data_IF_434356920657
#
_entry.id   IF_434356920657
#
_cell.length_a   1.000
_cell.length_b   1.000
_cell.length_c   1.000
_cell.angle_alpha   90.00
_cell.angle_beta   90.00
_cell.angle_gamma   90.00
#
_symmetry.space_group_name_H-M   'P 1'
#
loop_
_entity.id
_entity.type
_entity.pdbx_description
1 polymer ?
#
# COMPACT_ATOMS: atom_id res chain seq x y z
N UNK A 1 51.72 51.68 41.08
CA UNK A 1 51.50 52.14 39.16
C UNK A 1 49.81 52.49 39.44
N UNK A 2 49.43 53.53 39.15
CA UNK A 2 47.86 53.66 39.07
C UNK A 2 47.49 53.94 37.94
N UNK A 3 46.79 53.32 37.35
CA UNK A 3 46.00 53.18 36.22
C UNK A 3 45.43 54.28 35.59
N UNK A 4 45.38 54.62 34.55
CA UNK A 4 45.08 55.90 34.23
C UNK A 4 43.49 55.78 33.80
N UNK A 5 42.82 56.60 33.62
CA UNK A 5 41.70 56.87 33.33
C UNK A 5 41.10 56.27 31.97
N UNK A 6 41.76 56.75 31.03
CA UNK A 6 41.90 56.41 29.77
C UNK A 6 41.50 54.90 29.46
N UNK A 7 42.31 54.01 30.39
CA UNK A 7 42.40 52.65 29.55
C UNK A 7 41.23 51.70 30.26
N UNK A 8 40.63 52.10 31.15
CA UNK A 8 39.36 51.86 31.54
C UNK A 8 37.91 52.10 30.80
N UNK A 9 38.20 52.99 30.29
CA UNK A 9 36.96 53.11 29.01
C UNK A 9 36.87 52.67 27.67
N UNK A 10 38.18 51.75 27.39
CA UNK A 10 38.47 51.18 26.25
C UNK A 10 38.38 49.56 26.30
N UNK A 11 38.86 48.77 27.82
CA UNK A 11 37.95 47.74 28.24
C UNK A 11 36.50 47.51 27.94
N UNK A 12 35.92 48.46 28.71
CA UNK A 12 34.35 48.00 28.52
C UNK A 12 33.47 48.49 27.19
N UNK A 13 34.03 49.07 25.95
CA UNK A 13 33.41 49.07 24.64
C UNK A 13 33.95 47.60 24.38
N UNK A 14 34.63 47.07 24.54
CA UNK A 14 35.26 45.71 23.57
C UNK A 14 34.42 44.40 24.20
N UNK A 15 33.78 44.48 25.63
CA UNK A 15 32.48 43.59 26.10
C UNK A 15 31.24 43.57 25.93
N UNK A 16 30.61 44.63 25.08
CA UNK A 16 29.39 45.00 24.63
C UNK A 16 28.81 44.32 22.91
N UNK A 17 30.28 44.02 22.31
CA UNK A 17 29.61 43.71 20.51
C UNK A 17 30.08 42.20 20.80
N UNK A 18 29.83 41.24 21.89
CA UNK A 18 29.69 39.75 21.98
C UNK A 18 28.43 39.28 22.57
N UNK A 19 27.26 40.36 22.39
CA UNK A 19 25.77 39.55 22.47
C UNK A 19 25.05 39.73 21.68
N UNK A 20 25.03 39.75 20.50
CA UNK A 20 24.15 39.64 19.60
C UNK A 20 24.83 38.23 18.07
N UNK A 21 25.16 37.16 18.75
CA UNK A 21 24.66 36.26 18.23
C UNK A 21 23.29 35.53 18.29
N UNK A 22 22.54 35.65 16.76
CA UNK A 22 21.37 35.47 16.92
C UNK A 22 21.07 33.98 16.96
N UNK A 23 20.37 33.93 17.97
CA UNK A 23 20.13 32.66 19.02
C UNK A 23 19.59 31.77 18.27
N UNK A 24 20.33 30.41 17.50
CA UNK A 24 20.07 29.90 16.17
C UNK A 24 18.67 29.43 16.87
N UNK A 25 17.52 29.96 16.49
CA UNK A 25 15.84 28.93 17.00
C UNK A 25 16.15 27.67 16.64
N UNK A 26 15.46 26.41 16.92
CA UNK A 26 15.69 25.62 16.81
C UNK A 26 14.56 25.32 15.55
N UNK A 27 14.91 24.67 14.43
CA UNK A 27 13.88 24.41 13.74
C UNK A 27 12.79 24.01 14.02
N UNK A 28 11.88 24.35 13.96
CA UNK A 28 10.29 23.79 14.04
C UNK A 28 10.19 22.28 13.16
N UNK A 29 10.21 21.46 13.68
CA UNK A 29 10.38 20.11 13.64
C UNK A 29 8.88 19.37 13.80
N UNK A 30 8.60 19.25 12.50
CA UNK A 30 7.11 18.13 11.79
C UNK A 30 7.23 17.03 11.94
N UNK A 31 7.16 15.83 12.76
CA UNK A 31 7.25 14.51 12.89
C UNK A 31 5.54 13.64 11.74
N UNK A 32 6.44 13.09 11.33
CA UNK A 32 5.16 11.85 9.93
C UNK A 32 5.65 10.78 10.84
N UNK A 33 4.75 9.97 11.68
CA UNK A 33 4.75 8.23 11.32
C UNK A 33 4.95 7.75 10.37
N UNK A 34 5.32 6.43 10.15
CA UNK A 34 4.96 5.80 9.20
C UNK A 34 5.42 4.41 9.37
N UNK A 35 3.91 3.53 9.50
CA UNK A 35 3.83 2.05 9.99
C UNK A 35 3.73 0.89 9.25
N UNK A 36 4.54 -0.28 8.90
CA UNK A 36 4.62 -0.84 7.57
C UNK A 36 4.67 -2.19 8.47
N UNK A 37 4.80 -3.76 7.45
CA UNK A 37 5.43 -5.07 8.14
C UNK A 37 7.07 -4.68 7.61
N UNK A 38 7.77 -4.57 8.16
CA UNK A 38 9.03 -4.49 7.64
C UNK A 38 10.05 -6.06 7.70
N UNK A 39 9.10 -6.79 8.24
CA UNK A 39 9.65 -8.71 9.11
C UNK A 39 8.17 -9.35 8.89
N UNK A 40 8.87 -10.46 9.13
CA UNK A 40 7.78 -11.82 9.14
C UNK A 40 7.39 -11.80 7.82
N UNK A 41 6.13 -12.82 7.43
CA UNK A 41 5.17 -13.10 6.51
C UNK A 41 4.78 -11.76 5.11
N UNK A 42 4.67 -10.85 5.92
CA UNK A 42 4.04 -9.70 4.94
C UNK A 42 5.42 -8.16 5.01
N UNK A 43 5.80 -8.82 5.21
CA UNK A 43 7.48 -8.12 4.90
C UNK A 43 7.72 -7.59 3.09
N UNK A 44 7.08 -8.40 2.58
CA UNK A 44 7.24 -7.94 0.78
C UNK A 44 6.49 -7.12 0.58
N UNK A 45 5.42 -6.48 1.54
CA UNK A 45 4.54 -5.16 1.20
C UNK A 45 5.74 -3.82 1.80
N UNK A 46 6.50 -3.78 2.62
CA UNK A 46 7.07 -3.11 2.95
C UNK A 46 8.74 -3.03 2.67
N UNK A 47 9.52 -4.12 1.44
CA UNK A 47 10.56 -4.51 1.47
C UNK A 47 11.13 -2.82 0.83
N UNK A 48 10.11 -1.90 -0.91
CA UNK A 48 10.81 -0.61 -1.06
C UNK A 48 10.67 0.40 0.01
N UNK A 49 9.89 0.35 1.29
CA UNK A 49 9.59 1.54 2.55
C UNK A 49 10.83 2.10 2.88
N UNK A 50 12.10 1.66 2.73
CA UNK A 50 13.47 2.70 3.41
C UNK A 50 13.97 3.57 2.15
N UNK A 51 14.16 2.94 1.19
CA UNK A 51 14.06 3.59 -0.18
C UNK A 51 13.23 4.46 -0.36
N UNK A 52 12.03 4.34 -0.12
CA UNK A 52 11.12 5.80 -0.57
C UNK A 52 11.17 6.49 0.01
N UNK A 53 11.26 6.08 1.52
CA UNK A 53 11.33 7.33 2.57
C UNK A 53 12.78 8.19 2.89
N UNK A 54 13.70 7.07 2.12
CA UNK A 54 15.29 7.90 1.54
C UNK A 54 15.02 8.99 0.46
N UNK A 55 14.05 8.60 -0.31
CA UNK A 55 13.57 9.38 -1.46
C UNK A 55 13.06 10.85 -0.82
N UNK A 56 11.52 10.52 0.40
CA UNK A 56 11.07 11.47 0.50
C UNK A 56 11.77 12.39 1.63
N UNK A 57 12.91 11.95 2.26
CA UNK A 57 13.95 13.19 3.52
C UNK A 57 14.80 14.06 2.16
N UNK A 58 15.05 13.29 1.04
CA UNK A 58 15.37 14.53 -0.05
C UNK A 58 14.65 15.25 -0.66
N UNK A 59 13.31 14.92 -0.79
CA UNK A 59 12.15 15.58 -1.36
C UNK A 59 11.79 16.68 -0.08
N UNK A 60 12.07 16.86 1.03
CA UNK A 60 11.34 17.39 2.37
C UNK A 60 13.03 17.92 2.87
N UNK A 61 14.30 17.76 2.19
CA UNK A 61 15.48 18.21 2.74
C UNK A 61 15.18 20.20 3.10
N UNK A 62 14.52 20.89 2.18
CA UNK A 62 14.38 22.15 2.32
C UNK A 62 12.97 22.20 3.30
N UNK A 63 12.40 21.05 4.39
CA UNK A 63 10.90 21.22 5.12
C UNK A 63 9.94 21.73 4.63
N UNK A 64 8.91 22.43 4.95
CA UNK A 64 7.34 21.92 4.99
C UNK A 64 7.10 23.35 5.37
N UNK A 65 6.46 24.37 5.03
CA UNK A 65 5.79 25.30 5.46
C UNK A 65 4.28 25.37 5.62
N UNK A 66 4.20 25.07 7.22
CA UNK A 66 3.01 24.85 7.82
C UNK A 66 2.38 26.02 8.65
N UNK A 67 1.20 26.32 8.38
CA UNK A 67 0.71 27.68 9.28
C UNK A 67 1.48 29.32 9.49
N UNK A 68 2.19 29.12 7.44
CA UNK A 68 3.03 29.99 6.87
C UNK A 68 4.29 30.00 7.82
N UNK A 69 4.85 29.09 8.88
CA UNK A 69 6.39 28.45 9.49
C UNK A 69 6.66 27.58 8.35
N UNK A 70 7.93 27.92 8.48
CA UNK A 70 8.67 26.68 7.87
C UNK A 70 9.17 25.60 9.28
N UNK A 71 8.86 24.15 8.76
CA UNK A 71 9.28 22.83 9.64
C UNK A 71 10.32 21.89 8.97
N UNK A 72 11.25 21.56 10.10
CA UNK A 72 11.98 20.74 9.44
C UNK A 72 10.97 19.27 9.11
N UNK A 73 11.23 18.40 8.02
CA UNK A 73 10.61 17.32 8.38
C UNK A 73 11.66 15.94 8.97
N UNK A 74 10.63 14.92 9.92
CA UNK A 74 11.22 14.17 10.28
C UNK A 74 10.43 12.80 10.16
N UNK A 75 10.75 11.54 9.36
CA UNK A 75 10.19 10.58 9.34
C UNK A 75 10.15 9.83 9.91
N UNK A 76 9.59 8.95 11.13
CA UNK A 76 9.49 7.85 12.15
C UNK A 76 8.96 6.81 11.47
N UNK A 77 9.77 5.32 10.83
CA UNK A 77 9.17 4.37 10.18
C UNK A 77 9.51 3.26 11.79
N UNK A 78 8.49 2.93 11.81
CA UNK A 78 7.94 1.65 12.86
C UNK A 78 7.62 0.40 11.91
N UNK A 79 8.14 -0.38 12.39
CA UNK A 79 7.81 -2.09 11.94
C UNK A 79 6.42 -2.64 12.60
N UNK A 80 5.70 -3.65 11.82
CA UNK A 80 4.74 -4.11 12.75
C UNK A 80 5.01 -5.65 12.81
N UNK A 81 5.89 -5.91 12.19
CA UNK A 81 6.40 -7.27 12.17
C UNK A 81 5.11 -7.94 11.82
N UNK A 82 4.48 -8.05 10.49
CA UNK A 82 3.41 -8.52 10.44
C UNK A 82 2.51 -9.20 11.29
N UNK A 83 2.31 -8.70 12.75
CA UNK A 83 1.47 -8.44 13.45
C UNK A 83 0.56 -7.64 13.91
N UNK A 84 -0.66 -7.95 14.38
CA UNK A 84 -1.58 -6.68 14.40
C UNK A 84 -1.61 -5.88 15.70
N UNK A 85 -1.62 -7.21 16.81
CA UNK A 85 -0.90 -6.08 18.44
C UNK A 85 0.29 -5.43 18.05
N UNK A 86 1.41 -5.82 17.77
CA UNK A 86 2.77 -4.97 17.23
C UNK A 86 2.30 -4.25 16.37
N UNK A 87 1.39 -4.18 15.10
CA UNK A 87 0.99 -2.72 14.88
C UNK A 87 0.09 -1.28 15.49
N UNK A 88 -0.95 -2.06 16.64
CA UNK A 88 -1.28 -1.12 17.33
C UNK A 88 -0.65 -0.13 18.34
N UNK A 89 0.76 -1.35 18.69
CA UNK A 89 1.49 -0.66 19.53
C UNK A 89 2.52 0.23 19.04
N UNK A 90 2.83 -0.20 18.35
CA UNK A 90 3.91 1.19 17.80
C UNK A 90 3.29 2.21 16.98
N UNK A 91 2.07 2.22 16.68
CA UNK A 91 1.44 3.32 15.84
C UNK A 91 0.47 4.21 17.50
N UNK A 92 0.43 3.61 19.08
CA UNK A 92 0.71 4.51 20.21
C UNK A 92 1.67 5.11 20.30
N UNK A 93 2.88 4.19 20.19
CA UNK A 93 4.26 4.97 20.62
C UNK A 93 4.14 6.07 19.53
N UNK A 94 4.15 6.21 18.60
CA UNK A 94 4.02 7.47 17.45
C UNK A 94 3.46 8.51 17.85
N UNK A 95 2.10 8.08 18.68
CA UNK A 95 1.07 9.33 19.20
C UNK A 95 1.43 9.75 20.05
N UNK A 96 1.97 8.64 21.08
CA UNK A 96 1.91 9.30 22.72
C UNK A 96 3.31 9.95 23.33
N UNK A 97 4.37 8.80 22.56
CA UNK A 97 5.41 9.23 23.18
C UNK A 97 6.27 9.99 21.51
N UNK A 98 6.10 9.77 20.13
CA UNK A 98 6.84 10.45 19.05
C UNK A 98 6.72 11.77 19.06
N UNK A 99 4.81 11.84 19.66
CA UNK A 99 3.94 12.92 19.23
C UNK A 99 4.38 13.54 17.71
N UNK A 100 3.88 12.93 17.03
CA UNK A 100 3.68 12.33 15.11
C UNK A 100 2.66 13.81 15.26
N UNK A 101 2.86 14.25 13.66
CA UNK A 101 1.59 15.11 13.53
C UNK A 101 0.36 14.40 12.55
N UNK A 102 0.98 13.29 11.64
CA UNK A 102 0.00 12.43 11.20
C UNK A 102 0.80 11.51 11.16
N UNK A 103 -0.04 10.45 10.86
CA UNK A 103 0.51 8.77 10.86
C UNK A 103 0.05 8.42 9.57
N UNK A 104 1.15 7.94 8.68
CA UNK A 104 0.74 6.99 7.42
C UNK A 104 1.29 5.36 7.28
N UNK A 105 -0.05 4.53 7.01
CA UNK A 105 0.17 2.84 7.02
C UNK A 105 0.20 2.40 5.87
N UNK A 106 1.10 1.38 5.43
CA UNK A 106 0.37 0.61 4.12
C UNK A 106 0.60 -1.09 4.83
N UNK A 107 0.18 -1.84 4.11
CA UNK A 107 -0.11 -3.35 4.34
C UNK A 107 -1.39 -3.94 4.42
N UNK A 108 -1.71 -4.77 4.73
CA UNK A 108 -2.66 -6.00 5.21
C UNK A 108 -3.77 -5.36 6.17
N UNK A 109 -5.05 -5.77 6.19
CA UNK A 109 -6.00 -5.61 7.28
C UNK A 109 -5.37 -5.97 8.36
N UNK A 110 -4.70 -6.73 8.75
CA UNK A 110 -4.34 -7.04 9.57
C UNK A 110 -2.90 -6.08 10.41
N UNK A 111 -2.38 -5.40 9.54
CA UNK A 111 -1.56 -4.67 10.00
C UNK A 111 -1.99 -3.16 9.85
N UNK A 112 -2.45 -2.58 9.10
CA UNK A 112 -2.98 -1.31 8.55
C UNK A 112 -4.04 -0.98 9.59
N UNK A 113 -5.21 -1.84 9.80
CA UNK A 113 -6.41 -1.25 10.57
C UNK A 113 -6.18 -0.96 12.04
N UNK A 114 -5.48 -1.99 12.86
CA UNK A 114 -4.82 -1.31 14.22
C UNK A 114 -3.93 -0.20 14.25
N UNK A 115 -3.36 0.21 13.43
CA UNK A 115 -2.55 1.58 13.25
C UNK A 115 -3.79 2.78 12.82
N UNK A 116 -4.93 2.54 12.30
CA UNK A 116 -5.93 3.11 11.82
C UNK A 116 -6.85 3.50 13.09
N UNK A 117 -6.99 2.35 13.65
CA UNK A 117 -8.03 2.49 15.25
C UNK A 117 -7.28 3.23 16.21
N UNK A 118 -6.06 2.79 16.34
CA UNK A 118 -5.12 3.54 17.24
C UNK A 118 -4.90 5.30 17.49
N UNK A 119 -4.91 5.68 15.46
CA UNK A 119 -5.24 6.82 15.73
C UNK A 119 -7.06 7.21 15.83
N UNK A 120 -7.66 6.56 15.26
CA UNK A 120 -9.02 7.16 15.44
C UNK A 120 -9.36 7.35 16.63
N UNK A 121 -9.04 6.36 18.09
CA UNK A 121 -9.25 6.46 18.87
C UNK A 121 -8.02 7.76 19.89
N UNK A 122 -7.40 8.07 19.46
CA UNK A 122 -6.71 8.84 20.26
C UNK A 122 -6.61 10.09 19.42
N UNK A 123 -7.89 10.35 18.30
CA UNK A 123 -8.15 11.59 17.72
C UNK A 123 -6.82 12.32 16.81
N UNK A 124 -5.75 11.22 16.44
CA UNK A 124 -4.86 12.03 15.57
C UNK A 124 -5.17 11.31 13.88
N UNK A 125 -5.15 12.25 13.25
CA UNK A 125 -4.77 12.06 11.44
C UNK A 125 -4.40 10.94 11.36
N UNK A 126 -4.82 10.07 10.25
CA UNK A 126 -3.87 8.61 9.24
C UNK A 126 -4.57 8.52 8.28
N UNK A 127 -3.62 8.72 7.28
CA UNK A 127 -4.25 7.93 6.17
C UNK A 127 -3.66 6.27 5.86
N UNK A 128 -4.53 5.92 5.25
CA UNK A 128 -4.10 4.26 4.73
C UNK A 128 -3.57 3.88 3.93
N UNK A 129 -3.49 3.05 3.36
CA UNK A 129 -3.60 2.53 1.78
C UNK A 129 -3.42 0.74 1.79
N UNK A 130 -3.50 0.08 0.69
CA UNK A 130 -2.90 -1.37 0.38
C UNK A 130 -3.93 -2.14 0.84
N UNK A 131 -5.11 -1.47 1.37
CA UNK A 131 -5.87 -2.43 1.95
C UNK A 131 -7.27 -2.45 0.95
N UNK A 132 -8.09 -3.61 0.29
CA UNK A 132 -8.85 -2.71 -0.36
C UNK A 132 -10.45 -2.23 0.83
N UNK A 133 -11.24 -1.76 -0.06
CA UNK A 133 -11.82 -0.74 1.59
C UNK A 133 -12.66 -1.11 2.31
N UNK A 134 -13.41 -2.11 1.35
CA UNK A 134 -14.22 -2.97 2.30
C UNK A 134 -13.66 -3.51 3.72
N UNK A 135 -13.14 -4.64 3.98
CA UNK A 135 -11.96 -4.60 4.66
C UNK A 135 -11.60 -4.02 6.06
N UNK A 136 -10.87 -2.88 5.17
CA UNK A 136 -10.54 -1.75 5.83
C UNK A 136 -11.63 -0.80 6.49
N UNK A 137 -13.06 -0.99 5.67
CA UNK A 137 -13.73 0.23 6.59
C UNK A 137 -15.06 -0.68 7.49
N UNK A 138 -15.15 -1.88 7.15
CA UNK A 138 -16.23 -2.82 7.40
C UNK A 138 -15.60 -3.69 8.58
N UNK A 139 -14.26 -4.19 8.00
CA UNK A 139 -13.40 -4.79 9.26
C UNK A 139 -13.55 -4.04 10.45
N UNK A 140 -12.79 -2.46 10.08
CA UNK A 140 -13.08 -1.82 11.49
C UNK A 140 -14.63 -0.95 11.91
N UNK A 141 -15.87 -1.92 11.68
CA UNK A 141 -17.36 -1.82 11.63
C UNK A 141 -17.37 -0.17 11.15
N UNK A 142 -17.02 0.57 10.39
CA UNK A 142 -17.04 1.66 10.23
C UNK A 142 -19.08 1.67 9.81
N UNK A 143 -19.34 2.39 10.15
CA UNK A 143 -20.96 3.06 10.08
C UNK A 143 -20.98 4.00 8.76
N UNK A 144 -21.75 3.45 7.72
CA UNK A 144 -21.92 4.10 6.03
C UNK A 144 -22.47 5.41 6.38
N UNK A 145 -23.27 5.80 7.34
CA UNK A 145 -23.78 6.99 7.57
C UNK A 145 -22.42 8.29 8.12
N UNK A 146 -21.89 7.96 8.93
CA UNK A 146 -20.76 8.61 9.50
C UNK A 146 -19.66 8.33 8.99
N UNK A 147 -19.12 7.52 8.67
CA UNK A 147 -17.70 7.36 8.39
C UNK A 147 -16.89 7.68 9.66
N UNK A 148 -15.17 7.56 9.20
CA UNK A 148 -14.59 7.67 10.45
C UNK A 148 -14.41 9.47 10.60
N UNK A 149 -13.71 9.24 11.71
CA UNK A 149 -13.61 10.91 11.89
C UNK A 149 -12.13 11.56 11.88
N UNK A 150 -11.21 10.26 11.74
CA UNK A 150 -9.67 11.17 12.10
C UNK A 150 -8.97 10.18 11.15
N UNK A 151 -8.88 8.70 10.43
CA UNK A 151 -8.68 8.08 9.23
C UNK A 151 -9.54 8.22 8.26
N UNK A 152 -8.54 8.45 7.39
CA UNK A 152 -8.61 8.37 5.73
C UNK A 152 -7.78 6.93 5.17
N UNK A 153 -8.73 6.61 3.86
CA UNK A 153 -8.19 5.25 3.10
C UNK A 153 -8.32 5.55 1.46
N UNK A 154 -7.08 5.21 1.20
CA UNK A 154 -7.17 5.33 -0.80
C UNK A 154 -6.38 4.00 -1.13
N UNK A 155 -7.56 3.09 -1.98
CA UNK A 155 -6.79 1.94 -2.59
C UNK A 155 -8.47 1.58 -3.15
N UNK A 156 -8.61 0.35 -3.87
CA UNK A 156 -9.46 -0.13 -5.07
C UNK A 156 -10.16 -0.80 -3.74
N UNK A 157 -11.67 -1.27 -4.58
CA UNK A 157 -12.47 -2.48 -3.52
C UNK A 157 -13.00 -3.79 -3.98
N UNK A 158 -13.39 -4.59 -3.09
CA UNK A 158 -13.52 -5.65 -3.99
C UNK A 158 -14.50 -5.57 -5.45
N UNK A 159 -14.80 -4.85 -5.46
CA UNK A 159 -15.67 -4.80 -7.07
C UNK A 159 -14.69 -4.44 -7.52
N UNK A 160 -13.75 -4.05 -7.82
CA UNK A 160 -12.94 -3.81 -8.85
C UNK A 160 -11.98 -4.48 -8.71
N UNK A 161 -11.65 -5.83 -8.40
CA UNK A 161 -10.72 -6.84 -8.15
C UNK A 161 -11.38 -8.11 -8.87
N UNK A 162 -12.66 -7.95 -8.37
CA UNK A 162 -14.11 -9.05 -9.10
C UNK A 162 -13.99 -8.83 -10.51
N UNK A 163 -14.50 -7.59 -10.97
CA UNK A 163 -14.46 -7.14 -12.21
C UNK A 163 -13.18 -7.23 -12.94
N UNK A 164 -11.60 -6.83 -12.70
CA UNK A 164 -10.77 -7.22 -13.00
C UNK A 164 -10.22 -8.35 -13.58
N UNK A 165 -10.55 -9.43 -12.41
CA UNK A 165 -10.29 -11.06 -12.48
C UNK A 165 -11.20 -11.51 -13.27
N UNK A 166 -12.49 -11.25 -13.38
CA UNK A 166 -13.53 -11.72 -14.49
C UNK A 166 -13.24 -11.42 -15.78
N UNK A 167 -13.09 -10.10 -16.37
CA UNK A 167 -12.61 -9.79 -17.39
C UNK A 167 -11.58 -10.16 -18.17
N UNK A 168 -10.68 -10.70 -17.27
CA UNK A 168 -9.39 -11.72 -18.07
C UNK A 168 -10.06 -12.93 -17.96
N UNK A 169 -10.49 -13.22 -17.22
CA UNK A 169 -11.10 -15.02 -17.23
C UNK A 169 -11.79 -15.28 -18.32
N UNK A 170 -12.84 -14.26 -19.20
CA UNK A 170 -13.52 -13.74 -19.91
C UNK A 170 -13.00 -13.88 -21.42
N UNK A 171 -11.75 -13.06 -21.09
CA UNK A 171 -10.79 -13.22 -22.38
C UNK A 171 -9.94 -14.34 -23.16
N UNK A 172 -9.88 -15.42 -22.24
CA UNK A 172 -9.87 -16.55 -22.60
C UNK A 172 -10.55 -18.30 -22.44
N UNK A 173 -10.69 -19.12 -23.14
CA UNK A 173 -11.33 -20.38 -23.14
C UNK A 173 -11.31 -21.07 -22.11
N UNK A 174 -11.92 -21.13 -20.85
CA UNK A 174 -12.65 -22.14 -20.26
C UNK A 174 -13.99 -22.70 -19.89
N UNK A 175 -14.01 -24.00 -19.03
CA UNK A 175 -15.11 -24.26 -18.78
C UNK A 175 -16.43 -23.50 -17.26
N UNK A 176 -15.37 -22.18 -17.03
CA UNK A 176 -15.83 -21.41 -16.13
C UNK A 176 -16.16 -21.58 -14.40
N UNK A 177 -15.54 -22.80 -14.43
CA UNK A 177 -15.25 -23.71 -12.75
C UNK A 177 -14.20 -22.92 -12.29
N UNK A 178 -14.56 -22.64 -11.48
CA UNK A 178 -13.99 -21.97 -10.08
C UNK A 178 -13.21 -22.47 -8.85
N UNK A 179 -12.09 -22.48 -8.21
CA UNK A 179 -11.85 -22.62 -7.12
C UNK A 179 -11.09 -21.50 -6.44
N UNK A 180 -11.40 -21.64 -5.35
CA UNK A 180 -11.48 -20.74 -4.31
C UNK A 180 -10.26 -20.68 -3.26
N UNK A 181 -9.64 -20.04 -2.45
CA UNK A 181 -8.35 -20.42 -1.85
C UNK A 181 -8.31 -19.04 -1.01
N UNK A 182 -9.17 -18.76 0.24
CA UNK A 182 -9.97 -17.69 0.90
C UNK A 182 -9.10 -17.83 2.18
N UNK A 183 -8.00 -17.29 2.68
CA UNK A 183 -7.29 -17.77 4.38
C UNK A 183 -8.80 -17.50 5.44
N UNK A 184 -8.69 -17.61 6.35
CA UNK A 184 -9.52 -16.89 7.58
C UNK A 184 -8.68 -15.85 8.48
N UNK A 185 -8.42 -14.90 7.45
CA UNK A 185 -7.97 -13.25 7.53
C UNK A 185 -9.00 -12.64 7.57
N UNK A 186 -8.91 -11.20 7.44
CA UNK A 186 -9.66 -10.13 7.21
C UNK A 186 -10.18 -10.19 5.63
N UNK A 187 -8.97 -10.50 4.79
CA UNK A 187 -8.72 -10.44 3.35
C UNK A 187 -9.84 -11.47 2.55
N UNK A 188 -9.26 -12.75 3.37
CA UNK A 188 -10.05 -13.78 2.60
C UNK A 188 -11.70 -13.95 2.95
N UNK A 189 -11.76 -13.66 4.50
CA UNK A 189 -12.98 -13.36 5.04
C UNK A 189 -14.05 -12.57 3.73
N UNK A 190 -13.61 -11.40 3.41
CA UNK A 190 -14.38 -10.41 2.65
C UNK A 190 -14.01 -10.91 1.39
N UNK A 191 -13.22 -11.49 0.73
CA UNK A 191 -13.36 -12.36 -0.56
C UNK A 191 -14.12 -13.34 -0.50
N UNK A 192 -14.32 -14.08 0.26
CA UNK A 192 -15.55 -15.31 0.35
C UNK A 192 -16.65 -15.27 1.00
N UNK A 193 -16.82 -13.79 1.11
CA UNK A 193 -18.31 -13.02 1.19
C UNK A 193 -19.24 -13.39 0.56
N UNK A 194 -20.45 -14.09 0.97
CA UNK A 194 -21.40 -14.36 0.15
C UNK A 194 -22.10 -13.05 -0.59
N UNK A 195 -22.44 -12.43 0.03
CA UNK A 195 -22.54 -10.93 -0.78
C UNK A 195 -22.16 -9.83 -1.02
N UNK A 196 -20.99 -9.87 -0.31
CA UNK A 196 -20.01 -8.52 -1.12
C UNK A 196 -18.67 -8.99 -1.88
N UNK A 197 -18.33 -10.35 -1.22
CA UNK A 197 -16.74 -11.24 -2.17
C UNK A 197 -17.39 -11.97 -3.53
N UNK A 198 -16.50 -12.64 -3.77
CA UNK A 198 -16.84 -13.12 -5.31
C UNK A 198 -17.98 -14.38 -5.20
N UNK A 199 -18.23 -15.08 -4.53
CA UNK A 199 -19.44 -16.14 -4.99
C UNK A 199 -20.47 -15.47 -5.38
N UNK A 200 -21.23 -14.71 -5.20
CA UNK A 200 -22.50 -13.76 -5.88
C UNK A 200 -22.11 -13.26 -7.05
N UNK A 201 -21.36 -12.33 -7.40
CA UNK A 201 -20.91 -11.52 -8.52
C UNK A 201 -20.71 -13.00 -9.65
N UNK A 202 -19.62 -14.10 -8.91
CA UNK A 202 -19.57 -14.92 -10.25
C UNK A 202 -20.49 -15.81 -10.82
N UNK A 203 -21.73 -16.25 -9.85
CA UNK A 203 -22.85 -16.58 -9.93
C UNK A 203 -23.33 -16.12 -10.69
N UNK A 204 -23.72 -14.93 -11.16
CA UNK A 204 -24.51 -13.82 -11.78
C UNK A 204 -23.68 -13.70 -13.43
N UNK A 205 -22.69 -13.76 -13.24
CA UNK A 205 -22.12 -14.09 -14.81
C UNK A 205 -21.75 -15.23 -15.11
N UNK A 206 -22.19 -16.43 -14.51
CA UNK A 206 -22.28 -17.92 -15.19
C UNK A 206 -21.31 -18.04 -15.24
N UNK A 207 -19.90 -18.53 -13.68
CA UNK A 207 -19.21 -19.01 -13.17
C UNK A 207 -19.33 -19.58 -12.11
N UNK A 208 -19.07 -20.85 -12.15
CA UNK A 208 -19.17 -21.75 -10.70
C UNK A 208 -18.23 -21.70 -9.71
N UNK A 209 -18.60 -21.21 -8.39
CA UNK A 209 -17.34 -21.10 -7.41
C UNK A 209 -17.17 -22.72 -6.63
N UNK A 210 -16.40 -23.16 -6.36
CA UNK A 210 -15.91 -24.16 -5.77
C UNK A 210 -15.36 -23.98 -4.60
N UNK A 211 -15.86 -23.56 -3.24
CA UNK A 211 -15.29 -22.74 -1.86
C UNK A 211 -14.98 -24.41 -1.30
N UNK A 212 -13.54 -24.25 -0.73
CA UNK A 212 -13.48 -25.54 0.04
C UNK A 212 -13.74 -25.51 1.85
N UNK A 213 -13.82 -24.14 1.79
CA UNK A 213 -13.72 -23.12 3.33
C UNK A 213 -12.60 -22.42 3.41
N UNK A 214 -12.71 -22.15 4.73
CA UNK A 214 -11.34 -21.08 5.13
C UNK A 214 -10.32 -21.94 5.56
N UNK A 215 -8.67 -21.64 5.18
CA UNK A 215 -7.66 -22.39 5.30
C UNK A 215 -7.01 -21.06 6.59
N UNK A 216 -6.10 -21.49 7.83
CA UNK A 216 -5.38 -20.88 8.55
C UNK A 216 -3.80 -20.05 7.20
N UNK A 217 -3.38 -18.72 7.15
CA UNK A 217 -2.61 -18.30 7.17
C UNK A 217 -1.15 -19.25 7.56
N UNK A 218 0.12 -19.52 6.88
CA UNK A 218 0.94 -20.51 6.93
C UNK A 218 0.53 -21.97 6.63
N UNK A 219 -0.57 -22.26 6.75
CA UNK A 219 -0.82 -23.91 6.13
C UNK A 219 0.48 -24.36 5.38
N UNK A 220 0.79 -25.75 5.62
CA UNK A 220 1.68 -26.14 4.93
C UNK A 220 0.97 -27.38 4.09
N UNK A 221 -0.11 -27.57 4.01
CA UNK A 221 -0.78 -29.08 3.30
C UNK A 221 -1.61 -28.41 2.53
N UNK A 222 -2.08 -28.40 0.73
CA UNK A 222 -3.32 -28.11 0.48
C UNK A 222 -3.75 -28.91 -0.13
N UNK A 223 -3.42 -30.15 0.08
CA UNK A 223 -3.97 -31.60 -0.58
C UNK A 223 -5.62 -31.80 -0.50
N UNK A 224 -6.45 -31.31 0.47
CA UNK A 224 -7.95 -31.15 0.27
C UNK A 224 -8.34 -30.60 -0.59
N UNK A 225 -7.94 -29.33 -0.59
CA UNK A 225 -8.01 -28.27 -1.64
C UNK A 225 -7.75 -28.75 -2.88
N UNK A 226 -6.73 -29.25 -3.46
CA UNK A 226 -6.49 -29.57 -4.75
C UNK A 226 -6.90 -30.75 -5.02
N UNK A 227 -7.12 -31.55 -4.11
CA UNK A 227 -7.78 -33.08 -4.28
C UNK A 227 -9.53 -32.57 -4.75
N UNK A 228 -10.05 -31.65 -4.34
CA UNK A 228 -11.85 -31.31 -4.41
C UNK A 228 -11.50 -30.20 -6.09
N UNK A 229 -10.56 -29.86 -5.96
CA UNK A 229 -10.76 -28.84 -7.62
C UNK A 229 -10.38 -30.28 -8.49
N UNK A 230 -9.68 -31.60 -8.17
CA UNK A 230 -9.24 -31.75 -9.58
C UNK A 230 -10.21 -32.79 -9.81
N UNK A 231 -11.25 -33.33 -8.62
CA UNK A 231 -12.65 -33.91 -8.76
C UNK A 231 -13.33 -33.34 -9.64
N UNK A 232 -13.75 -32.06 -9.33
CA UNK A 232 -14.69 -31.10 -9.94
C UNK A 232 -14.04 -30.11 -10.98
N UNK A 233 -12.92 -30.56 -11.82
CA UNK A 233 -12.49 -30.26 -13.39
C UNK A 233 -12.40 -28.90 -13.05
N UNK A 234 -11.82 -27.91 -11.90
CA UNK A 234 -11.60 -26.50 -11.91
C UNK A 234 -10.36 -26.50 -13.11
N UNK A 235 -10.87 -25.65 -13.91
CA UNK A 235 -10.14 -25.29 -14.54
C UNK A 235 -9.37 -23.41 -14.34
N UNK A 236 -10.15 -22.80 -13.48
CA UNK A 236 -9.53 -21.03 -12.86
C UNK A 236 -9.49 -21.81 -11.66
N UNK A 237 -8.01 -21.03 -11.01
CA UNK A 237 -8.08 -20.68 -9.37
C UNK A 237 -7.66 -19.69 -9.15
N UNK A 238 -8.58 -18.63 -8.19
CA UNK A 238 -8.82 -17.30 -7.60
C UNK A 238 -8.28 -17.83 -5.73
N UNK A 239 -8.29 -16.30 -5.59
CA UNK A 239 -7.90 -16.28 -4.31
C UNK A 239 -7.06 -15.08 -3.54
N UNK A 240 -7.04 -15.06 -2.22
CA UNK A 240 -6.53 -14.01 -1.73
C UNK A 240 -5.45 -14.80 -0.76
N UNK A 241 -3.87 -14.74 -1.23
CA UNK A 241 -2.98 -15.47 -0.60
C UNK A 241 -1.83 -14.95 0.25
N UNK A 242 -1.39 -14.97 1.47
CA UNK A 242 0.26 -14.56 1.32
C UNK A 242 0.95 -15.81 0.41
N UNK A 243 2.63 -14.95 0.73
CA UNK A 243 3.24 -15.31 -0.76
C UNK A 243 4.05 -16.95 -0.31
N UNK A 244 3.83 -17.16 0.93
CA UNK A 244 4.33 -18.30 1.39
C UNK A 244 3.22 -19.53 1.08
N UNK A 245 2.15 -19.24 1.64
CA UNK A 245 0.74 -19.81 1.16
C UNK A 245 0.52 -20.24 -0.49
N UNK A 246 0.92 -19.39 -0.93
CA UNK A 246 0.96 -19.31 -2.59
C UNK A 246 2.24 -20.32 -3.27
N UNK A 247 3.59 -20.41 -2.32
CA UNK A 247 4.16 -21.05 -2.91
C UNK A 247 3.70 -22.29 -2.34
N UNK A 248 3.06 -22.97 -1.54
CA UNK A 248 3.03 -24.03 -1.00
C UNK A 248 2.07 -24.55 -1.79
N UNK A 249 1.09 -24.29 -2.18
CA UNK A 249 -0.40 -24.46 -2.77
C UNK A 249 0.27 -25.06 -4.48
N UNK A 250 0.99 -24.09 -5.08
CA UNK A 250 1.87 -23.97 -6.69
C UNK A 250 2.46 -25.42 -6.72
N UNK A 251 3.17 -25.64 -5.51
CA UNK A 251 4.29 -26.60 -5.44
C UNK A 251 3.60 -27.90 -5.59
N UNK A 252 3.03 -28.09 -4.38
CA UNK A 252 1.82 -29.30 -4.29
C UNK A 252 1.09 -29.59 -5.43
N UNK A 253 0.28 -28.52 -5.99
CA UNK A 253 -0.73 -28.71 -6.95
C UNK A 253 0.19 -29.20 -8.28
N UNK A 254 1.25 -28.82 -8.73
CA UNK A 254 2.27 -29.55 -9.63
C UNK A 254 2.76 -30.65 -9.17
N UNK A 255 3.37 -31.20 -7.82
CA UNK A 255 3.52 -32.52 -7.21
C UNK A 255 2.24 -33.52 -7.55
N UNK A 256 0.90 -32.89 -7.48
CA UNK A 256 0.26 -33.87 -7.81
C UNK A 256 -0.59 -33.96 -9.13
N UNK A 257 -0.12 -33.20 -10.05
CA UNK A 257 -0.11 -33.14 -11.13
C UNK A 257 -1.96 -32.54 -11.85
N UNK A 258 -2.18 -31.25 -10.80
CA UNK A 258 -3.22 -30.56 -10.94
C UNK A 258 -2.91 -29.13 -11.63
N UNK A 259 -3.05 -29.34 -13.02
CA UNK A 259 -2.94 -27.78 -14.04
C UNK A 259 -3.97 -27.15 -14.50
N UNK A 260 -4.42 -26.45 -13.76
CA UNK A 260 -5.50 -25.58 -14.23
C UNK A 260 -4.92 -25.11 -15.11
N UNK A 261 -6.41 -23.83 -15.84
CA UNK A 261 -5.53 -23.23 -17.05
C UNK A 261 -5.37 -22.00 -16.99
N UNK A 262 -5.74 -21.33 -15.99
CA UNK A 262 -6.07 -20.05 -14.84
C UNK A 262 -5.70 -19.73 -13.50
N UNK A 263 -4.75 -19.12 -13.08
CA UNK A 263 -4.31 -19.52 -11.80
C UNK A 263 -4.50 -17.72 -11.40
N UNK A 264 -5.30 -16.91 -10.62
CA UNK A 264 -5.14 -15.48 -10.70
C UNK A 264 -5.40 -15.55 -9.05
N UNK A 265 -4.36 -15.08 -8.69
CA UNK A 265 -4.53 -14.62 -6.94
C UNK A 265 -4.08 -13.12 -6.64
N UNK A 266 -4.29 -12.63 -5.51
CA UNK A 266 -4.33 -11.43 -5.34
C UNK A 266 -3.61 -11.55 -4.09
N UNK A 267 -2.98 -10.48 -3.49
CA UNK A 267 -1.53 -10.61 -2.94
C UNK A 267 -0.86 -11.18 -2.83
N UNK A 268 -0.66 -12.36 -3.26
CA UNK A 268 0.74 -13.38 -2.91
C UNK A 268 1.40 -12.70 -4.12
N UNK A 269 1.02 -12.76 -5.35
CA UNK A 269 1.75 -12.23 -6.92
C UNK A 269 2.03 -11.32 -7.14
N UNK A 270 1.92 -10.46 -6.29
CA UNK A 270 2.59 -8.73 -6.38
C UNK A 270 3.78 -8.55 -6.47
N UNK A 271 4.98 -9.54 -6.12
CA UNK A 271 6.14 -9.48 -5.76
C UNK A 271 7.06 -10.50 -6.78
N UNK A 272 7.84 -9.40 -7.36
CA UNK A 272 8.85 -10.39 -8.04
C UNK A 272 9.48 -11.36 -7.34
N UNK A 273 10.61 -11.18 -6.40
CA UNK A 273 11.09 -11.94 -5.74
C UNK A 273 10.29 -13.35 -5.12
N UNK A 274 8.82 -13.27 -4.92
CA UNK A 274 8.27 -14.32 -4.53
C UNK A 274 7.62 -15.05 -6.06
N UNK A 275 7.81 -14.29 -7.47
CA UNK A 275 7.58 -15.15 -8.63
C UNK A 275 8.46 -16.17 -8.56
N UNK A 276 9.46 -15.13 -8.53
CA UNK A 276 11.39 -16.07 -8.80
C UNK A 276 11.20 -17.29 -8.45
N UNK A 277 11.27 -16.89 -7.10
CA UNK A 277 11.17 -18.24 -6.25
C UNK A 277 10.27 -19.58 -6.73
N UNK A 278 9.71 -19.27 -7.51
CA UNK A 278 8.83 -20.50 -7.92
C UNK A 278 8.99 -21.23 -9.18
N UNK A 279 10.49 -20.86 -9.53
CA UNK A 279 11.28 -21.50 -10.75
C UNK A 279 10.10 -21.01 -12.09
N UNK A 280 10.10 -22.54 -12.61
CA UNK A 280 8.92 -22.36 -13.83
C UNK A 280 7.45 -22.17 -13.56
N UNK A 281 7.05 -22.42 -12.43
CA UNK A 281 5.72 -22.19 -11.97
C UNK A 281 5.28 -21.22 -12.01
N UNK A 282 6.17 -20.14 -12.17
CA UNK A 282 5.94 -18.27 -12.20
C UNK A 282 5.80 -18.00 -13.58
N UNK A 283 5.61 -18.19 -14.49
CA UNK A 283 4.80 -18.16 -15.69
C UNK A 283 3.60 -18.38 -16.23
N UNK A 284 2.94 -17.13 -16.50
CA UNK A 284 1.19 -17.44 -16.59
C UNK A 284 0.46 -16.92 -15.32
N UNK A 285 0.88 -17.02 -14.65
CA UNK A 285 0.06 -16.51 -13.26
C UNK A 285 -0.18 -15.27 -13.01
N UNK A 286 -1.78 -14.76 -12.73
CA UNK A 286 -2.40 -13.60 -13.06
C UNK A 286 -2.16 -12.99 -11.77
N UNK A 287 -2.29 -11.76 -11.69
CA UNK A 287 -2.62 -10.65 -10.66
C UNK A 287 -2.89 -9.50 -10.75
N UNK A 288 -3.84 -8.72 -9.58
CA UNK A 288 -4.07 -7.21 -9.96
C UNK A 288 -2.61 -6.56 -9.71
N UNK A 289 -2.75 -5.43 -10.65
CA UNK A 289 -2.26 -4.80 -10.83
C UNK A 289 -2.77 -3.26 -10.11
N UNK A 290 -2.03 -2.46 -9.04
CA UNK A 290 -2.85 -1.43 -8.79
C UNK A 290 -1.69 -0.25 -8.81
N UNK A 291 -0.69 -0.21 -9.41
CA UNK A 291 0.68 0.78 -9.86
C UNK A 291 1.53 -0.15 -10.60
N UNK A 292 2.47 0.31 -11.71
CA UNK A 292 3.44 -0.30 -12.69
C UNK A 292 4.00 0.92 -13.51
N UNK A 293 5.17 0.96 -13.90
CA UNK A 293 5.92 1.72 -14.91
C UNK A 293 4.76 2.21 -15.75
N UNK A 294 4.01 1.61 -16.19
CA UNK A 294 2.89 1.67 -17.36
C UNK A 294 1.75 2.62 -17.14
N UNK A 295 1.49 3.15 -15.82
CA UNK A 295 0.79 3.99 -15.23
C UNK A 295 0.93 5.56 -15.76
N UNK A 296 0.01 6.07 -15.85
CA UNK A 296 0.03 7.64 -16.98
C UNK A 296 0.35 8.91 -16.05
N UNK A 297 0.70 8.58 -14.77
CA UNK A 297 0.28 9.58 -13.76
C UNK A 297 1.89 9.83 -12.98
N UNK A 298 1.72 10.42 -12.87
CA UNK A 298 3.14 11.51 -12.20
C UNK A 298 3.02 11.81 -11.22
N UNK A 299 4.12 12.22 -9.66
CA UNK A 299 3.81 12.66 -8.75
C UNK A 299 3.69 14.17 -8.21
N UNK A 300 2.54 14.93 -7.48
CA UNK A 300 2.53 15.97 -7.22
C UNK A 300 3.68 16.78 -6.51
N UNK A 301 4.56 15.48 -6.12
CA UNK A 301 5.74 16.14 -4.76
C UNK A 301 6.58 15.98 -5.45
N UNK A 302 7.18 15.20 -6.33
CA UNK A 302 8.36 15.23 -7.11
C UNK A 302 8.63 15.48 -8.29
N UNK A 303 7.35 15.18 -8.94
CA UNK A 303 7.35 15.34 -10.93
C UNK A 303 7.90 14.32 -11.49
N UNK A 304 8.17 12.93 -10.35
CA UNK A 304 8.70 11.98 -11.41
C UNK A 304 7.28 11.00 -11.88
N UNK A 305 7.33 10.53 -13.16
CA UNK A 305 6.19 9.81 -13.81
C UNK A 305 6.43 8.29 -13.01
N UNK A 306 5.63 7.77 -13.22
CA UNK A 306 5.61 6.35 -12.50
C UNK A 306 6.74 5.07 -13.04
N UNK A 307 7.11 5.40 -14.22
CA UNK A 307 7.99 4.99 -14.54
C UNK A 307 9.37 5.45 -14.50
N UNK A 308 9.69 6.53 -14.37
CA UNK A 308 10.72 7.09 -13.73
C UNK A 308 11.37 6.94 -12.25
N UNK A 309 10.25 7.01 -10.90
CA UNK A 309 10.17 6.32 -9.92
C UNK A 309 10.21 4.99 -10.06
N UNK A 310 9.92 4.08 -10.83
CA UNK A 310 10.33 2.54 -11.17
C UNK A 310 11.92 2.58 -11.05
N UNK A 311 12.23 3.44 -12.65
CA UNK A 311 13.73 3.38 -12.87
C UNK A 311 14.94 3.62 -11.37
N UNK A 312 14.06 4.74 -11.12
CA UNK A 312 15.32 5.19 -10.30
C UNK A 312 15.12 4.39 -8.69
N UNK A 313 14.16 3.38 -8.42
CA UNK A 313 14.19 2.30 -7.28
C UNK A 313 15.27 1.22 -7.90
N UNK A 314 15.08 0.58 -9.30
CA UNK A 314 15.91 -0.56 -9.73
C UNK A 314 17.46 0.18 -10.07
N UNK A 315 17.61 1.26 -10.47
CA UNK A 315 18.79 1.59 -10.47
C UNK A 315 19.80 1.53 -8.92
N UNK A 316 19.29 2.80 -7.87
CA UNK A 316 19.41 2.70 -6.84
C UNK A 316 19.71 1.35 -6.17
N UNK A 317 18.78 0.01 -6.49
CA UNK A 317 18.40 -0.91 -5.42
C UNK A 317 19.51 -1.82 -6.16
N UNK A 318 19.51 -2.14 -7.54
CA UNK A 318 19.63 -3.13 -8.65
C UNK A 318 18.21 -4.55 -8.50
N UNK A 319 16.96 -4.26 -8.14
CA UNK A 319 15.73 -4.63 -7.76
C UNK A 319 15.30 -4.25 -8.56
N UNK A 320 14.15 -5.59 -9.02
CA UNK A 320 13.25 -5.16 -10.26
C UNK A 320 12.25 -4.52 -9.11
N UNK A 321 11.38 -3.60 -9.76
CA UNK A 321 10.52 -2.88 -9.31
C UNK A 321 9.38 -3.51 -8.41
N UNK A 322 8.09 -3.14 -7.65
CA UNK A 322 7.49 -3.59 -6.62
C UNK A 322 6.49 -2.40 -6.59
N UNK A 323 4.95 -2.88 -6.94
CA UNK A 323 3.84 -2.57 -6.47
C UNK A 323 3.53 -1.16 -5.40
N UNK A 324 4.24 -2.04 -4.59
CA UNK A 324 4.36 -1.14 -3.03
C UNK A 324 4.73 0.32 -3.28
N UNK A 325 5.78 0.49 -3.82
CA UNK A 325 6.86 1.66 -4.09
C UNK A 325 5.38 2.99 -4.40
N UNK A 326 4.26 2.73 -5.26
CA UNK A 326 3.89 3.49 -5.80
C UNK A 326 2.89 4.28 -4.85
N UNK A 327 2.40 3.65 -3.78
CA UNK A 327 1.30 3.37 -2.66
C UNK A 327 1.77 4.14 -1.25
N UNK A 328 3.11 3.63 -1.14
CA UNK A 328 3.85 4.22 -0.32
C UNK A 328 4.48 5.88 -0.53
N UNK A 329 4.95 6.01 -1.57
CA UNK A 329 4.79 7.61 -2.26
C UNK A 329 3.98 8.18 -2.52
N UNK A 330 2.81 7.71 -2.51
CA UNK A 330 1.50 8.66 -2.74
C UNK A 330 1.61 8.68 -1.17
N UNK A 331 1.31 8.00 -0.39
CA UNK A 331 1.20 8.61 0.87
C UNK A 331 1.75 9.43 1.47
N UNK A 332 3.34 9.29 1.27
CA UNK A 332 3.76 10.89 1.63
C UNK A 332 3.49 12.06 0.81
N UNK A 333 2.98 11.96 -0.71
CA UNK A 333 2.41 13.04 -1.44
C UNK A 333 1.27 13.40 -1.01
N UNK A 334 0.31 12.87 -0.25
CA UNK A 334 -0.71 13.32 0.28
C UNK A 334 -0.57 14.39 1.56
N UNK A 335 0.39 13.24 2.53
CA UNK A 335 0.78 14.22 3.55
C UNK A 335 1.57 15.41 3.53
N UNK A 336 2.32 15.54 2.71
CA UNK A 336 2.78 16.61 2.82
C UNK A 336 1.76 17.80 1.18
N UNK A 337 1.06 17.56 0.91
CA UNK A 337 -0.28 18.54 0.34
C UNK A 337 -1.09 18.59 1.70
N UNK A 338 -1.16 17.91 2.65
CA UNK A 338 -2.33 18.19 3.99
C UNK A 338 -0.99 19.07 4.72
N UNK A 339 -0.52 18.64 4.96
CA UNK A 339 0.38 19.19 5.74
C UNK A 339 0.70 20.75 5.61
N UNK A 340 1.14 21.15 4.11
CA UNK A 340 0.72 22.86 3.19
C UNK A 340 -0.37 23.61 3.89
N UNK A 341 -1.39 22.74 3.79
CA UNK A 341 -3.25 23.22 3.52
C UNK A 341 -3.27 23.37 5.34
N UNK A 342 -2.71 22.74 6.07
CA UNK A 342 -3.07 22.78 7.74
C UNK A 342 -2.86 24.09 7.94
N UNK A 343 -3.87 24.66 8.97
CA UNK A 343 -3.28 26.06 9.84
C UNK A 343 -2.60 26.15 10.73
N UNK A 344 -2.39 24.90 11.32
CA UNK A 344 -1.38 24.34 12.33
C UNK A 344 -0.83 23.05 12.68
N UNK A 345 -0.16 22.50 13.60
CA UNK A 345 0.50 21.42 13.75
C UNK A 345 -1.09 20.53 14.58
N UNK A 346 -1.63 21.27 15.27
CA UNK A 346 -3.22 20.92 15.99
C UNK A 346 -3.95 19.70 15.43
N UNK A 347 -4.06 18.99 15.80
CA UNK A 347 -4.63 17.58 15.32
C UNK A 347 -6.24 17.76 14.45
N UNK A 348 -6.72 18.91 14.77
CA UNK A 348 -8.08 18.93 14.52
C UNK A 348 -7.54 19.80 12.79
N UNK A 349 -6.91 20.43 12.99
CA UNK A 349 -6.27 21.79 11.88
C UNK A 349 -5.26 20.42 10.68
N UNK A 350 -4.54 19.42 10.97
CA UNK A 350 -4.33 18.75 9.95
C UNK A 350 -5.27 17.89 9.87
N UNK A 351 -6.18 17.34 10.65
CA UNK A 351 -7.76 16.67 9.83
C UNK A 351 -8.52 17.01 8.77
N UNK A 352 -8.70 18.44 9.30
CA UNK A 352 -9.78 19.46 8.41
C UNK A 352 -8.63 18.87 6.81
N UNK A 353 -7.46 19.29 6.67
CA UNK A 353 -6.27 19.45 5.71
C UNK A 353 -6.55 18.02 4.94
N UNK A 354 -6.05 17.24 6.04
CA UNK A 354 -6.51 15.95 5.23
C UNK A 354 -8.41 15.51 4.70
N UNK A 355 -9.10 16.18 5.34
CA UNK A 355 -10.24 15.61 4.52
C UNK A 355 -10.83 16.49 3.58
N UNK A 356 -10.03 17.46 3.38
CA UNK A 356 -9.94 18.52 2.36
C UNK A 356 -8.82 17.98 0.94
N UNK A 357 -8.61 16.97 1.03
CA UNK A 357 -7.44 15.99 -0.22
C UNK A 357 -8.25 16.17 -1.26
N UNK A 358 -7.60 16.99 -2.11
CA UNK A 358 -7.87 16.83 -3.85
C UNK A 358 -6.71 16.43 -4.35
N UNK A 359 -6.42 15.60 -4.96
CA UNK A 359 -4.79 15.73 -5.39
C UNK A 359 -4.36 14.47 -6.56
N UNK A 360 -3.64 14.95 -7.50
CA UNK A 360 -3.29 13.89 -7.97
C UNK A 360 -2.12 13.55 -7.69
N UNK A 361 -1.95 11.93 -7.92
CA UNK A 361 -0.79 11.04 -7.37
C UNK A 361 -0.04 9.94 -8.32
N UNK A 362 1.18 9.67 -8.08
CA UNK A 362 1.42 9.00 -8.94
C UNK A 362 1.05 7.74 -8.74
N UNK A 363 -0.15 7.46 -7.85
CA UNK A 363 -1.22 6.22 -8.36
C UNK A 363 -2.89 6.25 -9.17
N UNK A 364 -2.59 7.97 -9.18
CA UNK A 364 -3.68 8.38 -9.60
C UNK A 364 -4.20 9.60 -8.60
N UNK A 365 -5.59 9.81 -8.90
CA UNK A 365 -6.47 11.41 -8.06
C UNK A 365 -7.11 10.22 -6.52
N UNK A 366 -6.49 11.58 -5.78
CA UNK A 366 -6.84 10.88 -3.77
C UNK A 366 -7.73 11.64 -3.61
N UNK A 367 -9.02 11.59 -3.80
CA UNK A 367 -9.96 12.39 -3.18
C UNK A 367 -11.19 12.11 -2.47
N UNK A 368 -11.23 12.40 -1.29
CA UNK A 368 -12.30 11.71 -0.47
C UNK A 368 -13.70 12.41 -0.28
N UNK A 369 -14.78 11.32 -0.53
CA UNK A 369 -16.11 11.59 -0.88
C UNK A 369 -16.65 11.74 -2.65
N UNK A 370 -15.31 11.75 -3.54
CA UNK A 370 -15.76 12.08 -4.76
C UNK A 370 -15.88 10.86 -5.83
N UNK A 371 -14.47 10.05 -5.50
CA UNK A 371 -14.48 8.40 -5.91
C UNK A 371 -14.63 7.44 -5.06
N UNK A 372 -14.98 7.56 -3.75
CA UNK A 372 -15.15 6.50 -2.92
C UNK A 372 -16.26 6.24 -2.60
N UNK A 373 -16.72 4.94 -1.64
CA UNK A 373 -18.60 4.26 -1.54
C UNK A 373 -19.04 4.98 -0.25
N UNK A 374 -17.93 5.75 0.31
CA UNK A 374 -17.56 6.55 1.65
C UNK A 374 -17.12 8.08 1.80
N UNK A 375 -17.26 8.77 2.61
CA UNK A 375 -16.69 10.39 2.65
C UNK A 375 -15.10 10.19 3.04
N UNK A 376 -15.06 8.97 3.87
CA UNK A 376 -13.27 9.03 4.32
C UNK A 376 -12.28 7.69 3.34
N UNK A 377 -13.26 6.99 2.18
CA UNK A 377 -12.65 6.44 1.10
C UNK A 377 -12.43 7.15 -0.25
N UNK A 378 -11.22 6.56 -0.85
CA UNK A 378 -11.28 6.89 -2.38
C UNK A 378 -10.61 6.21 -3.48
N UNK A 379 -11.40 5.77 -4.20
CA UNK A 379 -10.59 4.47 -5.08
C UNK A 379 -9.30 4.92 -5.92
N UNK A 380 -8.88 3.99 -5.97
CA UNK A 380 -7.83 3.98 -6.83
C UNK A 380 -7.72 2.56 -8.07
N UNK A 381 -7.53 2.95 -9.18
CA UNK A 381 -7.34 2.23 -10.63
C UNK A 381 -6.52 0.91 -10.24
N UNK A 382 -7.36 -0.17 -11.08
CA UNK A 382 -7.03 -1.54 -10.55
C UNK A 382 -6.80 -2.50 -11.99
N UNK A 383 -6.01 -2.80 -12.58
CA UNK A 383 -5.53 -3.59 -13.61
C UNK A 383 -5.36 -4.94 -13.79
N UNK A 384 -5.34 -5.79 -14.59
CA UNK A 384 -4.80 -7.08 -14.77
C UNK A 384 -3.54 -7.13 -15.21
N UNK A 385 -2.64 -8.10 -14.63
CA UNK A 385 -1.21 -8.49 -14.70
C UNK A 385 -1.31 -9.84 -14.98
N UNK A 386 -0.48 -9.90 -16.06
CA UNK A 386 0.40 -11.56 -16.06
C UNK A 386 1.95 -11.73 -15.96
N UNK A 387 2.33 -12.48 -15.13
CA UNK A 387 3.57 -13.10 -15.02
C UNK A 387 4.24 -13.31 -16.25
N UNK A 388 5.23 -13.05 -17.30
CA UNK A 388 5.47 -13.88 -18.17
C UNK A 388 7.30 -13.77 -17.83
N UNK A 389 8.03 -14.53 -18.30
CA UNK A 389 9.15 -14.79 -18.90
C UNK A 389 10.27 -13.61 -19.07
N UNK A 390 10.61 -12.80 -18.78
CA UNK A 390 11.07 -11.71 -19.30
C UNK A 390 12.72 -11.20 -20.05
N UNK A 391 12.90 -10.35 -20.40
CA UNK A 391 14.46 -9.95 -20.87
C UNK A 391 14.98 -9.29 -19.84
N UNK A 392 14.86 -8.13 -19.27
CA UNK A 392 15.39 -7.78 -18.52
C UNK A 392 15.54 -8.22 -17.15
N UNK A 393 14.03 -8.71 -16.58
CA UNK A 393 14.21 -9.45 -15.59
C UNK A 393 13.78 -11.06 -15.83
N UNK A 394 14.21 -11.90 -14.28
CA UNK A 394 13.91 -13.25 -14.74
C UNK A 394 11.87 -13.86 -15.54
N UNK A 395 11.26 -12.62 -14.71
CA UNK A 395 9.71 -12.41 -15.20
C UNK A 395 9.53 -11.01 -15.17
N UNK A 396 8.38 -10.85 -16.06
CA UNK A 396 8.07 -9.03 -15.74
C UNK A 396 6.28 -9.13 -16.22
N UNK A 397 6.11 -8.04 -15.39
CA UNK A 397 4.42 -8.27 -15.37
C UNK A 397 4.01 -7.56 -15.66
N UNK A 398 3.07 -8.10 -16.82
CA UNK A 398 2.82 -7.34 -18.06
C UNK A 398 1.14 -7.37 -18.05
N UNK A 399 0.87 -5.65 -18.38
CA UNK A 399 -0.88 -5.65 -17.94
C UNK A 399 -1.58 -6.05 -19.01
N UNK A 400 -2.04 -7.31 -18.90
CA UNK A 400 -3.24 -8.07 -19.80
C UNK A 400 -4.84 -7.61 -19.66
N UNK A 401 -5.04 -6.66 -19.04
CA UNK A 401 -6.87 -6.20 -19.46
C UNK A 401 -6.60 -5.03 -18.62
N UNK A 402 -7.52 -3.99 -18.84
CA UNK A 402 -7.15 -2.86 -18.57
C UNK A 402 -8.63 -2.20 -18.43
N UNK A 403 -9.87 -3.27 -18.84
CA UNK A 403 -11.35 -2.56 -19.08
C UNK A 403 -11.84 -1.80 -17.97
N UNK A 404 -11.37 -2.19 -16.73
CA UNK A 404 -11.60 -1.26 -15.70
C UNK A 404 -10.97 -0.13 -15.33
N UNK A 405 -9.98 0.15 -15.82
CA UNK A 405 -8.81 1.74 -16.09
C UNK A 405 -8.46 1.89 -17.35
N UNK A 406 -9.52 2.15 -18.23
CA UNK A 406 -8.77 2.23 -19.77
C UNK A 406 -7.66 3.30 -20.27
N UNK A 407 -7.24 4.15 -19.36
CA UNK A 407 -6.30 4.76 -19.29
C UNK A 407 -4.79 4.55 -18.93
N UNK A 408 -4.69 2.87 -18.49
CA UNK A 408 -3.78 2.60 -17.85
C UNK A 408 -3.21 1.59 -19.86
N UNK A 409 -2.54 1.73 -20.14
CA UNK A 409 -2.12 1.18 -21.50
C UNK A 409 -1.84 -0.88 -21.09
N UNK A 410 -2.19 -1.29 -22.13
CA UNK A 410 -2.17 -2.82 -21.86
C UNK A 410 -0.59 -2.92 -22.58
N UNK A 411 0.13 -3.77 -22.00
CA UNK A 411 1.34 -4.29 -22.66
C UNK A 411 0.97 -5.87 -23.63
N UNK A 412 -0.07 -6.35 -23.44
CA UNK A 412 -0.17 -7.78 -23.75
C UNK A 412 -1.89 -8.36 -23.73
N UNK A 413 -1.78 -9.87 -23.94
CA UNK A 413 -2.88 -9.98 -23.89
C UNK A 413 -2.83 -11.20 -23.21
N UNK A 414 -4.26 -11.63 -22.14
CA UNK A 414 -3.70 -12.60 -21.59
C UNK A 414 -3.93 -14.26 -22.11
N UNK A 415 -3.04 -14.97 -21.80
CA UNK A 415 -2.76 -16.49 -22.02
C UNK A 415 -3.02 -17.43 -21.12
N UNK A 416 -3.56 -18.84 -21.32
CA UNK A 416 -3.73 -19.40 -20.74
C UNK A 416 -2.16 -19.86 -19.96
N UNK A 417 -2.01 -20.75 -18.86
CA UNK A 417 -0.80 -21.31 -18.34
C UNK A 417 -0.59 -22.42 -19.05
N UNK A 418 0.62 -22.74 -19.74
CA UNK A 418 1.52 -23.86 -20.72
C UNK A 418 1.20 -25.44 -20.03
#
# INVERSE_FOLDING_TARGET
MSMNRRQFTQSTAAMAALTALPAARAADVVKIGYVSPQTGPLAPFGEADRWVIDQMKAAFKDGLAIGGKKHEVQILLKDSQSNPNRAGEVANDLILKDKVALVLTAGTPETANPVSDACELNALPCVSSVVPWQPWFFGRKGDPAKGFEWTYHFFWGLEDVIANFTNGWKSVQTNKKVGGLFPNDGDGNAWGDKELGFPKPLAGMGFTLLDPGRYQNGTQDFSAQIAAFKKDGIEIVTGVMIPPDAKTFLTQASQQGFKPKVITLGKALLFPGAIEALGDLGDGLTTEVWWSPSHPFTSSLTKQSAKALAGAYESGTQRQWTQPIGFAHALFEVAADTLRRAKSLKAADVRDAVAATNLGTVVGPVKWGGQGPFKNVSKTPLVLGQWVKGKAHKYELVIVNNQAATLIPTGGTMKLMS
#
